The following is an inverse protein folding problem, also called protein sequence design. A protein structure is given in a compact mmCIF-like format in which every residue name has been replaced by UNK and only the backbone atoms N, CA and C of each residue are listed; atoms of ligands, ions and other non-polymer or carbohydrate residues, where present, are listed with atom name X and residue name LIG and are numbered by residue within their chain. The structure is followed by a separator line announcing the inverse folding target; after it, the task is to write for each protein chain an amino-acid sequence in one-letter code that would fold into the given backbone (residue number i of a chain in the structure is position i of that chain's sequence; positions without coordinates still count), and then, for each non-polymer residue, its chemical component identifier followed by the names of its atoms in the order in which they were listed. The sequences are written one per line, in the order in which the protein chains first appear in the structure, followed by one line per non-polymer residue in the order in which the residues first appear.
data_IF_594222609049
#
_entry.id   IF_594222609049
#
_cell.length_a   1.000
_cell.length_b   1.000
_cell.length_c   1.000
_cell.angle_alpha   90.00
_cell.angle_beta   90.00
_cell.angle_gamma   90.00
#
_symmetry.space_group_name_H-M   'P 1'
#
loop_
_entity.id
_entity.type
_entity.pdbx_description
1 polymer ?
#
# COMPACT_ATOMS: atom_id res chain seq x y z
N UNK A 1 21.11 -25.79 26.64
CA UNK A 1 22.09 -25.77 25.52
C UNK A 1 21.48 -25.42 23.87
N UNK A 2 22.06 -24.70 23.04
CA UNK A 2 21.13 -24.32 22.21
C UNK A 2 21.22 -25.67 20.77
N UNK A 3 19.78 -25.87 19.87
CA UNK A 3 20.51 -27.26 19.52
C UNK A 3 20.83 -26.83 18.21
N UNK A 4 21.78 -27.74 17.96
CA UNK A 4 22.52 -28.09 16.65
C UNK A 4 21.61 -27.58 15.39
N UNK A 5 20.37 -27.55 15.24
CA UNK A 5 19.57 -27.27 14.60
C UNK A 5 19.55 -25.71 14.09
N UNK A 6 19.77 -24.76 15.26
CA UNK A 6 20.03 -23.57 14.94
C UNK A 6 21.10 -23.06 13.95
N UNK A 7 21.92 -23.93 13.89
CA UNK A 7 22.85 -23.56 13.04
C UNK A 7 22.34 -23.31 11.46
N UNK A 8 20.86 -24.40 11.04
CA UNK A 8 20.34 -24.26 9.83
C UNK A 8 19.48 -23.39 9.60
N UNK A 9 19.12 -22.57 10.51
CA UNK A 9 18.07 -21.17 10.73
C UNK A 9 18.26 -20.28 9.36
N UNK A 10 17.12 -20.26 8.77
CA UNK A 10 17.40 -19.22 7.69
C UNK A 10 17.69 -18.16 8.00
N UNK A 11 18.39 -17.81 6.58
CA UNK A 11 19.55 -16.25 6.82
C UNK A 11 19.11 -15.60 5.64
N UNK A 12 19.65 -14.05 5.88
CA UNK A 12 18.65 -13.04 5.07
C UNK A 12 19.32 -13.34 3.75
N UNK A 13 18.67 -12.89 2.51
CA UNK A 13 18.62 -13.20 1.07
C UNK A 13 19.20 -12.04 0.63
N UNK A 14 18.28 -10.72 1.16
CA UNK A 14 18.44 -9.54 0.55
C UNK A 14 18.29 -8.57 1.59
N UNK A 15 19.12 -7.78 1.33
CA UNK A 15 19.50 -6.36 2.20
C UNK A 15 18.49 -5.09 1.17
N UNK A 16 17.93 -4.70 1.87
CA UNK A 16 16.61 -3.70 1.28
C UNK A 16 16.70 -1.93 1.85
N UNK A 17 16.52 -0.95 0.94
CA UNK A 17 16.82 0.39 1.19
C UNK A 17 15.46 0.69 1.35
N UNK A 18 14.64 1.38 2.53
CA UNK A 18 13.28 1.92 2.45
C UNK A 18 13.22 3.00 1.69
N UNK A 19 12.39 3.15 0.85
CA UNK A 19 11.57 3.70 -0.46
C UNK A 19 11.77 5.47 0.83
N UNK A 20 10.90 5.37 2.20
CA UNK A 20 10.42 6.34 2.97
C UNK A 20 11.61 7.06 3.03
N UNK A 21 13.27 6.47 3.31
CA UNK A 21 13.80 6.78 4.21
C UNK A 21 14.08 7.34 5.82
N UNK A 22 12.99 6.29 6.29
CA UNK A 22 12.39 6.65 7.85
C UNK A 22 12.06 7.62 8.11
N UNK A 23 11.35 8.60 7.43
CA UNK A 23 10.89 9.78 7.39
C UNK A 23 10.03 10.36 8.80
N UNK A 24 9.24 8.90 8.63
CA UNK A 24 7.94 8.71 9.90
C UNK A 24 8.50 7.90 10.98
N UNK A 25 9.71 7.37 10.94
CA UNK A 25 9.63 6.30 11.66
C UNK A 25 10.46 6.75 13.68
N UNK A 26 10.74 6.17 14.28
CA UNK A 26 11.54 5.98 15.12
C UNK A 26 11.90 4.67 15.73
N UNK A 27 12.63 4.65 16.89
CA UNK A 27 13.07 3.33 17.16
C UNK A 27 11.89 2.03 18.16
N UNK A 28 10.69 2.69 18.18
CA UNK A 28 9.71 1.68 18.31
C UNK A 28 9.40 1.07 16.85
N UNK A 29 8.83 1.60 15.89
CA UNK A 29 8.57 1.25 14.42
C UNK A 29 9.79 0.44 13.83
N UNK A 30 11.16 0.64 13.87
CA UNK A 30 12.09 -0.38 13.43
C UNK A 30 13.51 -0.03 14.27
N UNK A 31 13.89 -1.53 14.06
CA UNK A 31 15.12 -1.22 15.25
C UNK A 31 16.22 -0.79 14.40
N UNK A 32 17.22 0.18 15.60
CA UNK A 32 18.64 0.93 15.67
C UNK A 32 18.01 2.31 14.07
N UNK A 33 17.14 2.17 13.95
CA UNK A 33 16.69 2.77 12.79
C UNK A 33 17.58 2.86 11.80
N UNK A 34 17.92 1.53 11.26
CA UNK A 34 18.48 0.79 10.09
C UNK A 34 17.54 0.66 9.03
N UNK A 35 17.63 1.89 7.88
CA UNK A 35 16.52 1.73 6.88
C UNK A 35 17.66 1.51 5.64
N UNK A 36 18.53 1.89 5.57
CA UNK A 36 19.38 1.66 4.43
C UNK A 36 20.09 0.29 3.97
N UNK A 37 19.91 -0.76 4.80
CA UNK A 37 20.34 -2.10 4.92
C UNK A 37 19.43 -2.96 5.78
N UNK A 38 18.11 -3.27 5.57
CA UNK A 38 17.00 -3.82 6.63
C UNK A 38 17.25 -5.30 5.91
N UNK A 39 17.89 -6.38 6.58
CA UNK A 39 17.40 -7.49 6.07
C UNK A 39 16.16 -8.75 6.14
N UNK A 40 16.02 -8.90 4.86
CA UNK A 40 15.08 -9.50 4.58
C UNK A 40 15.31 -10.88 4.01
N UNK A 41 14.41 -11.89 5.05
CA UNK A 41 14.21 -13.64 5.37
C UNK A 41 13.14 -13.64 4.02
N UNK A 42 13.48 -14.87 3.43
CA UNK A 42 12.48 -15.91 3.23
C UNK A 42 11.68 -16.19 4.10
N UNK A 43 9.95 -16.58 3.59
CA UNK A 43 8.89 -16.65 4.14
C UNK A 43 9.21 -18.40 4.74
N UNK A 44 8.86 -18.85 5.98
CA UNK A 44 9.01 -20.45 6.33
C UNK A 44 6.70 -20.45 6.66
N UNK A 45 7.31 -22.06 6.89
CA UNK A 45 5.92 -22.70 6.47
C UNK A 45 4.97 -22.13 6.98
N UNK A 46 5.13 -21.54 8.18
CA UNK A 46 3.97 -20.56 9.46
C UNK A 46 3.33 -19.54 8.53
N UNK A 47 4.46 -18.76 8.29
CA UNK A 47 3.87 -17.66 6.98
C UNK A 47 2.88 -17.94 6.30
N UNK A 48 3.31 -19.34 5.56
CA UNK A 48 2.86 -18.99 3.77
C UNK A 48 1.21 -20.28 4.41
N UNK A 49 1.00 -20.47 5.67
CA UNK A 49 0.15 -20.83 6.55
C UNK A 49 -1.08 -19.66 6.99
N UNK A 50 -0.61 -18.60 7.38
CA UNK A 50 -1.28 -17.37 7.97
C UNK A 50 -1.93 -16.75 6.33
N UNK A 51 -0.59 -16.79 5.44
CA UNK A 51 -1.32 -16.03 4.13
C UNK A 51 -2.88 -17.13 3.51
N UNK A 52 -3.02 -17.99 3.76
CA UNK A 52 -3.96 -18.49 3.59
C UNK A 52 -5.23 -18.39 4.37
N UNK A 53 -5.05 -17.52 5.01
CA UNK A 53 -6.25 -17.49 5.93
C UNK A 53 -6.98 -16.09 5.42
N UNK A 54 -8.33 -16.35 4.87
CA UNK A 54 -8.52 -15.43 4.31
C UNK A 54 -9.37 -14.17 4.86
N UNK A 55 -9.82 -13.98 6.39
CA UNK A 55 -10.08 -12.53 7.29
C UNK A 55 -8.95 -12.23 7.94
N UNK A 56 -7.15 -13.35 7.91
CA UNK A 56 -6.32 -12.65 8.06
C UNK A 56 -5.60 -11.58 7.15
N UNK A 57 -6.19 -11.88 5.94
CA UNK A 57 -5.35 -11.46 4.79
C UNK A 57 -6.27 -9.83 4.37
N UNK A 58 -7.82 -10.13 4.54
CA UNK A 58 -8.66 -8.74 4.65
C UNK A 58 -8.39 -7.41 5.73
N UNK A 59 -8.29 -8.58 6.48
CA UNK A 59 -8.06 -7.75 8.27
C UNK A 59 -6.20 -6.99 8.12
N UNK A 60 -5.66 -7.13 7.30
CA UNK A 60 -4.24 -6.67 6.76
C UNK A 60 -3.35 -7.71 7.87
N UNK A 61 -4.25 -8.57 9.29
CA UNK A 61 -2.59 -9.13 9.78
C UNK A 61 -2.19 -9.78 9.20
N UNK A 62 -2.37 -10.71 8.27
CA UNK A 62 -1.59 -12.09 7.72
C UNK A 62 -0.44 -10.94 7.04
N UNK A 63 -0.69 -10.29 6.55
CA UNK A 63 0.45 -9.36 6.04
C UNK A 63 1.56 -9.05 7.09
N UNK A 64 1.06 -8.14 7.95
CA UNK A 64 1.40 -7.59 9.01
C UNK A 64 2.25 -8.83 9.89
N UNK A 65 1.97 -9.66 10.13
CA UNK A 65 2.42 -10.71 10.45
C UNK A 65 3.28 -11.29 9.79
N UNK A 66 3.23 -11.80 8.49
CA UNK A 66 4.94 -12.19 7.51
C UNK A 66 5.62 -10.90 7.53
N UNK A 67 5.36 -9.68 7.46
CA UNK A 67 6.53 -8.83 7.83
C UNK A 67 7.31 -8.66 8.36
N UNK A 68 6.88 -9.12 9.61
CA UNK A 68 7.66 -9.14 11.32
C UNK A 68 8.31 -10.41 11.19
N UNK A 69 7.88 -11.32 10.36
CA UNK A 69 8.57 -12.51 11.02
C UNK A 69 9.84 -13.04 9.85
N UNK A 70 9.42 -12.09 8.51
CA UNK A 70 10.36 -11.91 7.66
C UNK A 70 11.24 -10.68 7.64
N UNK A 71 11.24 -9.90 8.45
CA UNK A 71 12.27 -8.78 8.74
C UNK A 71 12.57 -8.71 10.13
N UNK A 72 13.02 -8.73 10.78
CA UNK A 72 12.69 -8.91 12.50
C UNK A 72 13.46 -7.19 13.03
N UNK A 73 13.62 -6.90 12.11
CA UNK A 73 14.21 -5.55 12.40
C UNK A 73 12.88 -4.15 12.35
N UNK A 74 11.93 -4.66 11.98
CA UNK A 74 10.69 -3.79 11.98
C UNK A 74 9.84 -4.61 13.14
N UNK A 75 9.53 -3.71 13.91
CA UNK A 75 8.86 -3.85 14.84
C UNK A 75 8.02 -3.62 15.38
N UNK A 76 6.78 -2.87 14.96
CA UNK A 76 5.26 -2.33 14.41
C UNK A 76 5.63 -2.36 12.84
N UNK A 77 4.66 -3.39 12.22
CA UNK A 77 4.23 -2.96 10.89
C UNK A 77 3.21 -2.30 10.41
N UNK A 78 2.64 -1.82 11.53
CA UNK A 78 1.29 -1.18 11.31
C UNK A 78 1.80 0.59 11.15
N UNK A 79 2.57 0.61 11.41
CA UNK A 79 3.48 2.11 11.27
C UNK A 79 4.03 2.23 10.26
N UNK A 80 4.56 0.86 9.65
CA UNK A 80 5.29 1.29 8.22
C UNK A 80 4.28 1.85 7.26
N UNK A 81 4.51 2.95 6.40
CA UNK A 81 5.00 3.99 4.96
C UNK A 81 4.14 2.40 4.08
N UNK A 82 2.79 2.79 3.28
CA UNK A 82 2.28 1.78 2.33
C UNK A 82 3.55 1.70 1.14
N UNK A 83 4.38 2.64 0.67
CA UNK A 83 5.45 2.69 0.33
C UNK A 83 6.40 1.38 0.46
N UNK A 84 6.90 1.63 1.67
CA UNK A 84 7.40 0.71 2.42
C UNK A 84 7.42 -0.62 2.19
N UNK A 85 6.04 -0.69 2.46
CA UNK A 85 5.01 -1.92 2.96
C UNK A 85 5.18 -2.63 1.77
N UNK A 86 4.87 -2.28 0.55
CA UNK A 86 4.99 -2.41 -1.10
C UNK A 86 6.14 -3.19 -1.11
N UNK A 87 7.46 -2.59 -0.76
CA UNK A 87 8.79 -2.04 -1.08
C UNK A 87 9.35 -3.88 -0.29
N UNK A 88 8.65 -3.77 0.64
CA UNK A 88 9.05 -4.75 1.82
C UNK A 88 8.33 -6.52 1.63
N UNK A 89 7.22 -6.58 0.79
CA UNK A 89 6.58 -7.51 0.77
C UNK A 89 6.96 -8.06 -1.05
N UNK A 90 7.46 -7.02 -1.38
CA UNK A 90 8.19 -7.37 -2.88
C UNK A 90 9.59 -8.58 -2.84
N UNK A 91 10.54 -7.72 -1.47
CA UNK A 91 11.75 -8.06 -1.18
C UNK A 91 11.65 -9.58 -0.66
N UNK A 92 10.38 -9.57 0.17
CA UNK A 92 9.87 -11.08 0.90
C UNK A 92 9.31 -12.01 -0.25
N UNK A 93 8.77 -11.41 -1.00
CA UNK A 93 8.78 -12.48 -2.36
C UNK A 93 9.87 -12.79 -3.13
N UNK A 94 10.70 -12.18 -3.29
CA UNK A 94 11.93 -12.71 -4.11
C UNK A 94 13.33 -13.56 -3.11
N UNK A 95 12.86 -13.31 -1.92
CA UNK A 95 13.78 -13.97 -0.87
C UNK A 95 13.37 -15.44 -0.92
N UNK A 96 11.88 -15.86 -1.23
CA UNK A 96 11.27 -16.62 -0.95
C UNK A 96 11.20 -17.70 -2.27
N UNK A 97 10.68 -16.93 -3.45
CA UNK A 97 10.52 -17.52 -4.89
C UNK A 97 11.18 -17.03 -5.87
N UNK A 98 12.38 -16.14 -5.47
CA UNK A 98 13.09 -15.74 -6.58
C UNK A 98 12.55 -14.34 -7.36
N UNK A 99 13.42 -14.19 -8.12
CA UNK A 99 13.44 -12.89 -8.87
C UNK A 99 11.60 -12.75 -9.83
N UNK A 100 11.06 -13.98 -10.63
CA UNK A 100 10.11 -13.35 -11.57
C UNK A 100 8.86 -13.78 -10.72
N UNK A 101 8.27 -13.21 -11.40
CA UNK A 101 6.38 -13.20 -10.68
C UNK A 101 5.84 -13.71 -12.54
N UNK A 102 4.85 -14.78 -12.61
CA UNK A 102 4.30 -15.05 -13.37
C UNK A 102 3.41 -14.08 -13.38
N UNK A 103 2.84 -13.52 -14.51
CA UNK A 103 1.35 -12.58 -15.02
C UNK A 103 1.07 -12.99 -16.19
N UNK A 104 -0.77 -13.09 -16.04
CA UNK A 104 -1.22 -13.74 -17.02
C UNK A 104 -2.15 -11.86 -17.27
N UNK A 105 -2.18 -11.61 -18.35
CA UNK A 105 -2.89 -10.40 -18.74
C UNK A 105 -3.60 -10.83 -20.23
N UNK A 106 -4.42 -9.80 -20.39
CA UNK A 106 -5.18 -10.13 -21.38
C UNK A 106 -5.20 -8.84 -22.69
N UNK A 107 -4.55 -9.06 -23.95
CA UNK A 107 -4.32 -8.30 -25.06
C UNK A 107 -5.20 -7.46 -25.83
N UNK A 108 -5.44 -6.23 -25.55
CA UNK A 108 -6.21 -5.02 -25.68
C UNK A 108 -6.87 -5.45 -27.11
N UNK A 109 -6.17 -5.80 -27.74
CA UNK A 109 -6.30 -5.67 -29.53
C UNK A 109 -7.33 -7.46 -29.72
N UNK A 110 -6.12 -8.49 -29.29
CA UNK A 110 -7.00 -9.64 -29.77
C UNK A 110 -7.79 -10.44 -28.72
N UNK A 111 -8.05 -9.88 -27.51
CA UNK A 111 -8.47 -10.39 -26.36
C UNK A 111 -7.75 -11.84 -25.95
N UNK A 112 -6.66 -11.84 -26.51
CA UNK A 112 -6.07 -13.77 -26.51
C UNK A 112 -5.23 -12.94 -24.62
N UNK A 113 -5.23 -13.88 -24.15
CA UNK A 113 -4.62 -14.06 -22.55
C UNK A 113 -3.13 -14.42 -22.95
N UNK A 114 -2.29 -13.48 -22.30
CA UNK A 114 -0.72 -13.43 -22.81
C UNK A 114 -0.26 -13.67 -21.27
N UNK A 115 0.82 -15.21 -21.25
CA UNK A 115 2.05 -15.16 -20.04
C UNK A 115 2.93 -14.03 -20.02
N UNK A 116 3.11 -13.05 -19.32
CA UNK A 116 4.64 -13.00 -19.25
C UNK A 116 5.41 -13.38 -17.88
N UNK A 117 6.61 -12.42 -17.72
CA UNK A 117 7.20 -12.83 -16.50
C UNK A 117 7.82 -11.45 -16.09
N UNK A 118 7.31 -10.91 -14.81
CA UNK A 118 7.31 -9.45 -14.35
C UNK A 118 8.98 -9.48 -13.29
N UNK A 119 10.03 -9.04 -13.87
CA UNK A 119 11.13 -9.24 -13.10
C UNK A 119 10.55 -7.83 -12.01
N UNK A 120 11.01 -8.76 -10.73
CA UNK A 120 10.57 -7.78 -9.15
C UNK A 120 12.48 -6.88 -8.83
N UNK A 121 12.64 -7.47 -9.30
CA UNK A 121 14.24 -6.32 -8.63
C UNK A 121 13.81 -4.96 -9.34
N UNK A 122 13.55 -4.96 -10.63
CA UNK A 122 13.10 -3.83 -11.38
C UNK A 122 12.06 -2.94 -11.44
N UNK A 123 11.36 -3.18 -9.92
CA UNK A 123 10.57 -2.22 -9.09
C UNK A 123 10.71 -2.05 -8.25
N UNK A 124 11.76 -2.90 -7.36
CA UNK A 124 12.38 -2.56 -5.98
C UNK A 124 12.74 -0.87 -6.38
N UNK A 125 13.54 -0.93 -7.57
CA UNK A 125 14.75 -0.03 -8.14
C UNK A 125 13.71 1.22 -8.48
N UNK A 126 12.83 1.11 -9.04
CA UNK A 126 11.46 2.01 -9.39
C UNK A 126 11.05 3.03 -7.92
N UNK A 127 10.74 2.42 -6.81
CA UNK A 127 10.81 2.48 -5.28
C UNK A 127 11.44 3.56 -4.76
N UNK A 128 13.06 3.04 -4.47
CA UNK A 128 13.80 3.61 -3.89
C UNK A 128 14.88 4.78 -5.13
N UNK A 129 13.79 4.93 -5.85
CA UNK A 129 14.45 6.07 -6.79
C UNK A 129 13.51 7.33 -6.13
N UNK A 130 12.60 7.29 -5.67
CA UNK A 130 10.98 8.44 -5.60
C UNK A 130 11.92 9.16 -4.37
N UNK A 131 10.94 10.39 -4.22
CA UNK A 131 11.21 11.15 -3.32
C UNK A 131 9.88 10.90 -2.22
N UNK A 132 9.92 10.30 -0.92
CA UNK A 132 8.96 10.23 -0.09
C UNK A 132 8.18 11.28 0.47
N UNK A 133 8.67 12.29 0.63
CA UNK A 133 7.54 13.71 0.75
C UNK A 133 7.28 14.34 -0.71
N UNK A 134 6.48 14.73 -0.97
CA UNK A 134 5.55 15.95 -1.65
C UNK A 134 5.42 17.28 -0.44
N UNK A 135 5.83 17.97 -0.94
CA UNK A 135 6.09 19.82 0.22
C UNK A 135 5.28 20.41 -1.02
N UNK A 136 4.38 21.41 -0.03
CA UNK A 136 3.64 22.22 -0.76
C UNK A 136 3.79 23.39 0.54
N UNK A 137 3.79 24.57 -0.25
CA UNK A 137 3.44 25.76 0.61
C UNK A 137 1.86 26.59 0.26
N UNK A 138 1.31 26.91 1.12
CA UNK A 138 0.27 28.12 1.50
C UNK A 138 0.32 28.82 2.42
N UNK A 139 -0.19 30.41 2.07
CA UNK A 139 -0.24 31.34 2.86
C UNK A 139 0.68 31.41 3.64
N UNK A 140 2.22 31.14 3.58
CA UNK A 140 3.09 31.45 4.30
C UNK A 140 3.71 29.95 5.34
N UNK A 141 2.17 28.91 4.82
CA UNK A 141 2.61 27.50 5.62
C UNK A 141 3.45 26.61 4.70
N UNK A 142 4.15 25.98 5.42
CA UNK A 142 4.65 24.25 4.48
C UNK A 142 4.04 23.59 4.98
N UNK A 143 3.44 22.60 4.23
CA UNK A 143 3.06 21.20 4.37
C UNK A 143 3.43 20.25 4.07
N UNK A 144 4.67 19.03 4.40
CA UNK A 144 4.79 17.86 4.47
C UNK A 144 3.62 16.61 3.96
N UNK A 145 3.54 16.03 2.53
CA UNK A 145 2.73 15.03 2.48
C UNK A 145 3.73 14.23 2.27
N UNK A 146 3.08 12.97 2.94
CA UNK A 146 3.94 11.89 2.80
C UNK A 146 3.01 10.36 2.29
N UNK A 147 3.10 9.36 2.14
CA UNK A 147 2.01 8.07 1.99
C UNK A 147 1.63 7.90 3.18
N UNK A 148 0.35 6.83 3.16
CA UNK A 148 -0.16 6.57 4.64
C UNK A 148 0.59 5.31 4.89
N UNK A 149 0.33 5.35 6.17
CA UNK A 149 0.72 4.16 7.03
C UNK A 149 -0.28 3.22 6.71
N UNK A 150 0.24 1.80 6.62
CA UNK A 150 -0.33 0.86 6.58
C UNK A 150 -1.48 0.41 7.32
N UNK A 151 -1.86 0.59 8.80
CA UNK A 151 -2.59 1.09 9.97
C UNK A 151 -4.09 1.99 8.89
N UNK A 152 -3.48 2.74 8.28
CA UNK A 152 -4.71 3.78 8.23
C UNK A 152 -5.38 3.28 6.73
N UNK A 153 -4.34 3.26 6.13
CA UNK A 153 -4.59 2.60 4.33
C UNK A 153 -5.73 1.05 4.93
N UNK A 154 -5.25 0.30 5.47
CA UNK A 154 -6.24 -0.83 5.94
C UNK A 154 -7.76 -0.35 6.72
N UNK A 155 -7.13 0.48 7.13
CA UNK A 155 -8.30 0.69 7.89
C UNK A 155 -9.60 1.94 6.97
N UNK A 156 -8.86 2.41 6.11
CA UNK A 156 -9.62 3.14 4.92
C UNK A 156 -10.20 2.47 3.86
N UNK A 157 -9.45 0.84 3.55
CA UNK A 157 -9.58 -0.09 2.94
C UNK A 157 -11.11 -0.76 2.74
N UNK A 158 -11.46 -1.05 4.74
CA UNK A 158 -12.39 -1.66 4.94
C UNK A 158 -13.27 -1.26 5.23
N UNK A 159 -13.44 0.14 6.20
CA UNK A 159 -14.17 1.22 5.52
C UNK A 159 -15.00 1.40 4.20
N UNK A 160 -14.21 1.31 3.57
CA UNK A 160 -15.06 2.20 2.06
C UNK A 160 -15.57 0.46 1.48
N UNK A 161 -14.93 -0.57 1.57
CA UNK A 161 -15.61 -2.03 1.45
C UNK A 161 -16.75 -2.30 2.32
N UNK A 162 -16.79 -2.13 3.25
CA UNK A 162 -17.93 -2.09 4.16
C UNK A 162 -19.34 -1.11 3.73
N UNK A 163 -19.00 0.11 3.30
CA UNK A 163 -20.10 1.09 2.94
C UNK A 163 -20.07 0.68 1.34
N UNK A 164 -19.09 0.19 0.78
CA UNK A 164 -19.74 -0.24 -0.77
C UNK A 164 -20.97 -1.52 -0.55
N UNK A 165 -20.52 -2.54 0.08
CA UNK A 165 -21.34 -4.01 0.73
C UNK A 165 -22.68 -3.32 1.05
N UNK A 166 -22.76 -2.56 2.12
CA UNK A 166 -23.95 -1.65 1.97
C UNK A 166 -24.71 -1.50 1.28
N UNK A 167 -24.59 -0.42 0.25
CA UNK A 167 -25.10 -0.11 -0.62
C UNK A 167 -24.79 -1.28 -1.70
N UNK A 168 -24.74 -1.94 -1.72
CA UNK A 168 -25.47 -3.31 -2.69
C UNK A 168 -26.31 -3.86 -1.96
N UNK A 169 -26.25 -4.27 -0.31
CA UNK A 169 -27.43 -4.63 0.38
C UNK A 169 -28.67 -4.03 -0.26
N UNK A 170 -28.87 -2.60 0.36
CA UNK A 170 -29.52 -1.31 0.36
C UNK A 170 -30.65 -1.84 -0.89
N UNK A 171 -29.74 -2.52 -2.31
CA UNK A 171 -30.18 -2.59 -3.39
C UNK A 171 -31.13 -3.69 -3.76
N UNK A 172 -30.71 -4.64 -3.14
CA UNK A 172 -31.18 -5.90 -3.08
C UNK A 172 -32.57 -5.94 -1.86
N UNK A 173 -32.87 -5.20 -1.39
CA UNK A 173 -33.80 -5.07 -0.29
C UNK A 173 -35.44 -4.59 -0.88
N UNK A 174 -35.83 -5.89 -1.01
CA UNK A 174 -37.34 -5.78 -1.86
C UNK A 174 -38.21 -5.27 -1.04
N UNK A 175 -38.41 -5.08 0.32
CA UNK A 175 -39.05 -4.96 1.49
C UNK A 175 -38.99 -2.98 1.57
N UNK A 176 -38.22 -2.56 0.93
CA UNK A 176 -37.80 -1.06 1.05
C UNK A 176 -38.54 -0.29 -0.13
N UNK A 177 -39.15 1.26 0.14
CA UNK A 177 -39.89 1.76 -1.01
C UNK A 177 -38.29 2.55 -1.47
N UNK A 178 -38.46 2.79 -2.89
CA UNK A 178 -37.24 3.19 -3.53
C UNK A 178 -37.29 4.34 -2.35
N UNK A 179 -38.20 5.19 -2.63
CA UNK A 179 -37.29 6.72 -1.30
C UNK A 179 -36.74 6.36 -0.18
N UNK A 180 -37.07 5.33 0.65
CA UNK A 180 -36.21 4.70 1.73
C UNK A 180 -35.39 4.24 1.47
N UNK A 181 -35.07 3.49 0.43
CA UNK A 181 -33.51 3.38 -0.21
C UNK A 181 -32.70 4.74 -0.54
N UNK A 182 -33.08 5.48 -1.35
CA UNK A 182 -32.48 6.40 -1.65
C UNK A 182 -31.72 7.38 -0.31
N UNK A 183 -32.75 7.53 0.68
CA UNK A 183 -32.53 8.29 1.61
C UNK A 183 -31.47 7.70 2.82
N UNK A 184 -31.52 6.18 2.97
CA UNK A 184 -29.75 5.33 3.23
C UNK A 184 -28.76 5.52 2.32
N UNK A 185 -29.15 5.59 0.89
CA UNK A 185 -28.13 5.55 0.43
C UNK A 185 -27.15 7.01 0.25
N UNK A 186 -28.02 7.82 0.58
CA UNK A 186 -27.38 9.33 1.05
C UNK A 186 -26.66 9.43 2.06
N UNK A 187 -26.83 8.71 3.18
CA UNK A 187 -26.12 8.53 4.53
C UNK A 187 -24.57 8.00 3.73
N UNK A 188 -24.90 6.99 3.21
CA UNK A 188 -23.59 6.32 3.15
C UNK A 188 -23.19 7.18 2.14
N UNK A 189 -23.23 7.63 0.93
CA UNK A 189 -22.28 8.41 0.49
C UNK A 189 -21.94 9.98 0.91
N UNK A 190 -22.37 10.37 1.99
CA UNK A 190 -22.20 11.34 2.95
C UNK A 190 -20.77 10.75 3.69
N UNK A 191 -21.02 9.60 4.52
CA UNK A 191 -19.82 9.23 4.89
C UNK A 191 -19.18 8.57 3.66
N UNK A 192 -19.14 8.08 2.92
CA UNK A 192 -17.96 8.03 1.66
C UNK A 192 -17.44 9.44 1.42
N UNK A 193 -18.04 10.24 1.21
CA UNK A 193 -17.52 12.13 1.05
C UNK A 193 -16.41 12.26 2.15
N UNK A 194 -16.77 11.96 3.76
CA UNK A 194 -16.21 12.36 5.10
C UNK A 194 -14.65 11.18 4.87
N UNK A 195 -15.16 10.19 4.32
CA UNK A 195 -13.90 9.05 4.24
C UNK A 195 -12.94 9.30 3.56
N UNK A 196 -13.85 10.00 2.25
CA UNK A 196 -12.18 10.00 1.14
C UNK A 196 -11.85 11.79 1.63
N UNK A 197 -12.50 13.01 2.31
CA UNK A 197 -11.56 13.85 2.67
C UNK A 197 -10.61 13.53 4.06
N UNK A 198 -11.08 12.97 4.74
CA UNK A 198 -10.32 12.20 5.80
C UNK A 198 -8.53 11.50 5.33
N UNK A 199 -9.34 10.63 4.28
CA UNK A 199 -8.25 10.05 3.42
C UNK A 199 -6.81 11.15 2.57
N UNK A 200 -7.50 12.19 2.55
CA UNK A 200 -6.28 13.09 2.01
C UNK A 200 -5.79 13.80 2.78
N UNK A 201 -6.63 13.76 3.79
CA UNK A 201 -5.48 14.57 4.96
C UNK A 201 -4.64 13.60 6.40
N UNK A 202 -4.99 12.14 6.01
CA UNK A 202 -4.12 11.67 6.67
C UNK A 202 -2.62 12.02 5.96
N UNK A 203 -2.54 12.14 4.47
CA UNK A 203 -1.53 12.01 3.83
C UNK A 203 -0.58 13.89 4.60
N UNK A 204 -1.33 14.45 5.09
CA UNK A 204 -0.15 15.70 5.79
C UNK A 204 0.63 14.93 6.95
N UNK A 205 1.59 14.62 6.88
CA UNK A 205 2.46 14.60 7.68
C UNK A 205 2.84 15.81 8.78
N UNK A 206 3.19 16.85 8.43
CA UNK A 206 3.15 18.15 9.05
C UNK A 206 3.07 19.43 8.36
N UNK A 207 2.76 20.61 9.18
CA UNK A 207 2.43 21.78 8.92
C UNK A 207 3.53 22.56 9.89
N UNK A 208 3.99 23.77 8.96
CA UNK A 208 5.02 24.54 9.73
C UNK A 208 5.17 25.93 9.22
N UNK A 209 5.47 26.91 9.65
CA UNK A 209 5.42 28.52 9.15
C UNK A 209 6.63 29.01 9.56
N UNK A 210 7.90 28.11 9.89
CA UNK A 210 9.44 28.33 9.73
C UNK A 210 9.82 28.30 11.13
N UNK A 211 8.99 28.38 12.15
CA UNK A 211 9.17 28.79 13.57
C UNK A 211 8.97 27.06 14.43
N UNK A 212 7.76 27.12 13.93
CA UNK A 212 6.87 26.21 14.99
C UNK A 212 6.59 24.84 13.84
N UNK A 213 6.44 23.80 14.06
CA UNK A 213 6.14 22.35 13.46
C UNK A 213 4.41 21.76 13.98
N UNK A 214 3.60 21.71 13.81
CA UNK A 214 2.12 20.83 13.79
C UNK A 214 2.42 19.59 13.44
N UNK A 215 2.35 18.64 14.25
CA UNK A 215 2.05 16.84 13.75
C UNK A 215 1.16 16.53 14.28
N UNK A 216 0.03 16.81 15.45
CA UNK A 216 -0.93 16.34 15.83
C UNK A 216 -2.21 16.32 14.89
N UNK A 217 -2.29 15.27 14.75
CA UNK A 217 -3.83 14.99 13.63
C UNK A 217 -4.71 15.50 13.93
N UNK A 218 -5.44 15.73 14.81
CA UNK A 218 -6.40 16.45 15.25
C UNK A 218 -6.47 17.76 15.13
N UNK A 219 -5.55 18.42 15.28
CA UNK A 219 -5.10 19.85 15.18
C UNK A 219 -5.25 20.11 13.48
N UNK A 220 -4.27 19.48 12.99
CA UNK A 220 -3.95 19.26 11.50
C UNK A 220 -5.18 18.85 10.81
N UNK A 221 -6.44 18.12 11.01
CA UNK A 221 -7.33 18.14 10.48
C UNK A 221 -8.55 19.37 10.95
N UNK A 222 -8.43 19.73 12.23
CA UNK A 222 -9.35 20.64 12.58
C UNK A 222 -9.03 21.99 11.88
N UNK A 223 -7.87 22.70 11.48
CA UNK A 223 -7.46 23.60 10.58
C UNK A 223 -7.78 23.18 9.49
N UNK A 224 -7.41 22.15 8.54
CA UNK A 224 -7.93 22.09 6.87
C UNK A 224 -9.07 22.47 7.25
N UNK A 225 -9.87 22.05 7.77
CA UNK A 225 -11.44 21.71 8.03
C UNK A 225 -12.36 23.59 7.90
N UNK A 226 -11.31 24.35 8.39
CA UNK A 226 -12.07 25.33 8.86
C UNK A 226 -10.99 26.44 7.40
N UNK A 227 -9.92 26.23 7.06
CA UNK A 227 -9.47 26.86 5.93
C UNK A 227 -10.29 26.66 5.15
N UNK A 228 -9.27 27.66 4.20
CA UNK A 228 -10.39 27.96 2.63
C UNK A 228 -10.31 26.98 1.78
N UNK A 229 -11.02 26.55 0.48
CA UNK A 229 -10.87 25.09 -0.29
C UNK A 229 -9.71 25.34 -0.84
N UNK A 230 -9.15 26.51 -1.19
CA UNK A 230 -7.50 26.51 -1.83
C UNK A 230 -6.24 25.10 -1.51
N UNK A 231 -6.47 25.28 -0.23
CA UNK A 231 -5.87 24.71 0.97
C UNK A 231 -5.91 23.55 0.53
N UNK A 232 -6.97 22.92 0.84
CA UNK A 232 -7.47 21.07 0.35
C UNK A 232 -7.56 20.92 -0.99
N UNK A 233 -7.47 21.64 -2.30
CA UNK A 233 -7.36 21.47 -3.02
C UNK A 233 -5.71 20.75 -3.55
N UNK A 234 -4.61 22.14 -2.86
CA UNK A 234 -3.40 21.56 -2.99
C UNK A 234 -3.04 20.91 -1.99
N UNK A 235 -3.51 20.00 -1.17
CA UNK A 235 -3.57 18.87 -0.45
C UNK A 235 -3.53 17.70 -1.14
N UNK A 236 -4.81 17.31 -2.07
CA UNK A 236 -5.37 16.69 -2.61
C UNK A 236 -4.76 16.36 -3.73
N UNK A 237 -4.05 17.51 -4.60
CA UNK A 237 -3.12 17.38 -5.87
C UNK A 237 -1.70 16.98 -5.45
N UNK A 238 -1.23 17.18 -4.10
CA UNK A 238 0.11 16.56 -3.84
C UNK A 238 -0.24 15.37 -3.20
N UNK A 239 -1.75 14.77 -2.67
CA UNK A 239 -1.49 13.25 -2.49
C UNK A 239 -1.55 12.60 -3.84
N UNK A 240 -2.42 13.09 -4.86
CA UNK A 240 -2.53 12.26 -6.07
C UNK A 240 -1.03 12.24 -6.75
N UNK A 241 -0.14 13.15 -6.15
CA UNK A 241 1.15 13.21 -6.97
C UNK A 241 1.79 11.90 -5.85
N UNK A 242 2.23 11.69 -4.92
CA UNK A 242 2.78 11.07 -4.20
C UNK A 242 2.15 9.55 -3.76
N UNK A 243 1.14 9.30 -4.16
CA UNK A 243 0.35 8.10 -4.58
C UNK A 243 1.10 7.67 -5.90
N UNK A 244 1.12 8.37 -7.06
CA UNK A 244 1.45 8.06 -8.55
C UNK A 244 2.86 7.62 -8.38
N UNK A 245 3.68 8.18 -7.50
CA UNK A 245 5.25 8.04 -7.22
C UNK A 245 5.42 6.52 -6.86
N UNK A 246 4.43 5.72 -6.02
CA UNK A 246 4.89 4.89 -5.20
C UNK A 246 3.60 3.72 -5.63
N UNK A 247 2.88 4.61 -6.86
CA UNK A 247 2.25 3.33 -7.68
C UNK A 247 3.21 2.27 -8.50
N UNK A 248 2.74 1.09 -8.01
CA UNK A 248 3.40 0.00 -9.57
C UNK A 248 3.96 0.36 -10.99
N UNK A 249 4.51 0.14 -11.51
CA UNK A 249 4.46 0.83 -12.86
C UNK A 249 3.89 -0.50 -13.78
N UNK A 250 3.16 0.41 -14.94
CA UNK A 250 2.77 -0.12 -15.94
C UNK A 250 3.92 -1.50 -16.33
N UNK A 251 3.88 -2.60 -16.85
CA UNK A 251 5.26 -3.27 -17.29
C UNK A 251 4.50 -3.11 -19.13
N UNK A 252 5.66 -3.23 -19.63
CA UNK A 252 5.15 -3.70 -21.00
C UNK A 252 5.00 -5.53 -21.28
N UNK A 253 4.08 -5.68 -21.95
CA UNK A 253 3.71 -6.84 -22.26
C UNK A 253 3.47 -6.88 -24.32
N UNK A 254 4.01 -7.59 -24.32
CA UNK A 254 3.69 -8.73 -26.36
C UNK A 254 2.92 -9.78 -25.95
N UNK A 255 1.91 -9.09 -26.92
CA UNK A 255 0.98 -10.21 -27.00
C UNK A 255 1.86 -11.78 -27.62
N UNK A 256 1.71 -12.68 -26.61
CA UNK A 256 1.96 -14.13 -27.30
C UNK A 256 0.84 -14.87 -28.31
N UNK A 257 0.16 -14.16 -29.06
CA UNK A 257 -0.35 -14.65 -30.11
C UNK A 257 0.21 -14.31 -31.56
N UNK A 258 0.63 -15.51 -32.17
CA UNK A 258 1.53 -15.22 -33.61
C UNK A 258 0.84 -14.51 -34.43
N UNK A 259 -0.99 -14.30 -34.26
CA UNK A 259 -0.96 -13.16 -35.64
C UNK A 259 -1.37 -12.03 -35.06
N UNK A 260 -0.39 -11.56 -33.73
CA UNK A 260 -1.01 -10.20 -33.60
C UNK A 260 -0.51 -9.21 -33.40
N UNK A 261 1.19 -9.91 -32.65
CA UNK A 261 2.42 -9.06 -32.32
C UNK A 261 1.90 -7.93 -31.12
N UNK A 262 0.97 -7.57 -30.65
CA UNK A 262 0.57 -6.26 -30.44
C UNK A 262 1.83 -5.82 -29.02
N UNK A 263 2.20 -5.01 -28.81
CA UNK A 263 2.90 -4.27 -27.54
C UNK A 263 2.15 -3.31 -26.68
N UNK A 264 1.75 -3.74 -25.90
CA UNK A 264 0.42 -3.49 -24.65
C UNK A 264 1.27 -3.01 -23.51
N UNK A 265 0.69 -1.85 -22.18
CA UNK A 265 1.25 -1.41 -21.13
C UNK A 265 0.20 -2.18 -20.45
N UNK A 266 0.91 -3.22 -19.35
CA UNK A 266 -0.58 -3.85 -18.42
C UNK A 266 -0.53 -2.94 -17.43
N UNK A 267 -1.23 -2.57 -16.41
CA UNK A 267 -1.50 -2.13 -15.17
C UNK A 267 -0.94 -3.64 -14.23
N UNK A 268 -0.11 -3.30 -13.09
CA UNK A 268 0.50 -4.67 -12.59
C UNK A 268 -0.08 -4.02 -10.93
N UNK A 269 -1.15 -4.97 -10.72
CA UNK A 269 -1.68 -4.76 -9.56
C UNK A 269 -1.17 -6.39 -8.61
N UNK A 270 -0.72 -5.60 -7.23
CA UNK A 270 -0.60 -6.67 -6.50
C UNK A 270 -1.64 -7.48 -5.51
N UNK A 271 -2.43 -8.60 -6.18
CA UNK A 271 -3.48 -9.04 -5.24
C UNK A 271 -2.59 -9.58 -4.09
N UNK A 272 -2.06 -9.09 -2.35
CA UNK A 272 -1.74 -9.88 -1.74
C UNK A 272 -2.09 -11.25 -1.27
N UNK A 273 -3.39 -11.57 -1.63
CA UNK A 273 -3.92 -13.19 -1.69
C UNK A 273 -3.35 -14.08 -2.90
N UNK A 274 -2.91 -13.65 -4.08
CA UNK A 274 -2.29 -14.31 -5.19
C UNK A 274 -0.77 -13.46 -5.24
N UNK A 275 -0.55 -12.93 -4.77
CA UNK A 275 1.28 -12.39 -4.67
C UNK A 275 1.95 -13.61 -4.29
N UNK A 276 1.38 -14.53 -3.13
CA UNK A 276 2.43 -15.21 -2.43
C UNK A 276 2.15 -16.86 -2.87
N UNK A 277 1.02 -16.84 -4.11
CA UNK A 277 0.93 -18.18 -4.14
C UNK A 277 1.65 -18.82 -5.90
N UNK A 278 2.42 -19.65 -5.57
CA UNK A 278 3.29 -20.61 -6.67
C UNK A 278 2.35 -21.08 -7.31
N UNK A 279 1.73 -20.83 -8.48
CA UNK A 279 1.06 -21.15 -9.52
C UNK A 279 1.56 -22.31 -10.49
N UNK A 280 1.44 -23.50 -9.83
CA UNK A 280 2.51 -24.52 -10.72
C UNK A 280 2.26 -24.28 -12.19
#
# INVERSE_FOLDING_TARGET
MASFLNQFTRQPKIFGTLPSQGITYNQEVIQDMNVTSVPIFGMNTMDELILKTPDALFSGEATALVVKSCIPSILDPWKILTADMDYLLIGVRIATYGDRLPITTTCPKCKADTKSDLHLPSLLDNYTSQEPVEKITFNGLDLDIVPLTYEISTKISKDNYQMQRTLLHIDQQKDLSEEQKDLQKQTIYKSLSMLNFETVLHHVYSISDGQNVETDKEEIFAFVKNSEIGLYKLIEDATNIISKKFALPKVDVACSSETCNHVYKSETSFDYSNFFEVRS
#
